data_IF_256985342934
#
_entry.id   IF_256985342934
#
_cell.length_a   1.000
_cell.length_b   1.000
_cell.length_c   1.000
_cell.angle_alpha   90.00
_cell.angle_beta   90.00
_cell.angle_gamma   90.00
#
_symmetry.space_group_name_H-M   'P 1'
#
loop_
_entity.id
_entity.type
_entity.pdbx_description
1 polymer ?
#
# COMPACT_ATOMS: atom_id res chain seq x y z
N UNK A 1 -13.03 -1.05 16.96
CA UNK A 1 -14.13 -1.69 16.33
C UNK A 1 -13.62 -1.93 14.69
N UNK A 2 -13.02 -3.37 14.24
CA UNK A 2 -12.89 -3.69 12.79
C UNK A 2 -13.74 -3.75 12.11
N UNK A 3 -14.67 -3.05 10.92
CA UNK A 3 -15.33 -3.31 10.27
C UNK A 3 -14.93 -4.69 8.75
N UNK A 4 -14.43 -5.91 9.63
CA UNK A 4 -13.65 -6.60 8.49
C UNK A 4 -14.57 -6.88 6.85
N UNK A 5 -16.20 -6.78 6.98
CA UNK A 5 -17.01 -7.75 6.10
C UNK A 5 -17.15 -6.85 4.73
N UNK A 6 -17.35 -5.02 5.51
CA UNK A 6 -16.79 -3.98 4.22
C UNK A 6 -15.37 -3.94 3.55
N UNK A 7 -14.19 -4.15 4.25
CA UNK A 7 -13.32 -4.51 3.68
C UNK A 7 -12.81 -5.42 2.64
N UNK A 8 -13.75 -6.82 2.95
CA UNK A 8 -13.95 -7.78 2.34
C UNK A 8 -14.65 -7.83 1.12
N UNK A 9 -15.68 -6.73 1.12
CA UNK A 9 -16.09 -6.43 -0.35
C UNK A 9 -15.29 -5.73 -1.18
N UNK A 10 -14.87 -4.83 -0.76
CA UNK A 10 -14.36 -3.70 -1.52
C UNK A 10 -12.72 -3.53 -1.80
N UNK A 11 -12.06 -4.77 -1.17
CA UNK A 11 -11.04 -4.98 -1.62
C UNK A 11 -10.57 -5.50 -2.80
N UNK A 12 -9.22 -5.35 -3.63
CA UNK A 12 -9.53 -5.47 -4.99
C UNK A 12 -8.69 -7.38 -5.09
N UNK A 13 -8.42 -7.77 -4.02
CA UNK A 13 -8.17 -9.21 -3.85
C UNK A 13 -9.13 -10.39 -3.41
N UNK A 14 -9.96 -9.84 -3.28
CA UNK A 14 -11.46 -10.48 -2.84
C UNK A 14 -11.49 -12.11 -3.39
N UNK A 15 -11.09 -12.37 -4.68
CA UNK A 15 -10.73 -13.76 -5.02
C UNK A 15 -9.79 -14.32 -5.00
N UNK A 16 -8.67 -13.55 -4.07
CA UNK A 16 -6.89 -14.37 -4.22
C UNK A 16 -7.37 -15.40 -2.58
N UNK A 17 -7.95 -14.09 -1.49
CA UNK A 17 -8.31 -14.52 -0.32
C UNK A 17 -8.77 -13.49 0.68
N UNK A 18 -8.87 -13.97 1.92
CA UNK A 18 -9.98 -13.03 2.42
C UNK A 18 -9.17 -12.01 3.82
N UNK A 19 -9.34 -10.89 4.12
CA UNK A 19 -8.89 -10.48 5.32
C UNK A 19 -9.56 -11.01 6.48
N UNK A 20 -8.40 -11.26 7.13
CA UNK A 20 -8.73 -11.79 8.89
C UNK A 20 -8.82 -10.87 10.05
N UNK A 21 -7.57 -10.10 9.87
CA UNK A 21 -7.01 -8.84 10.99
C UNK A 21 -6.39 -7.90 9.94
N UNK A 22 -6.19 -6.87 10.63
CA UNK A 22 -5.28 -5.17 10.35
C UNK A 22 -4.14 -5.41 11.43
N UNK A 23 -3.51 -4.48 10.85
CA UNK A 23 -2.48 -3.73 11.92
C UNK A 23 -2.84 -3.39 12.67
N UNK A 24 -2.27 -2.71 13.88
CA UNK A 24 -2.45 -1.95 15.05
C UNK A 24 -2.96 -1.07 15.36
N UNK A 25 -2.94 -0.35 13.57
CA UNK A 25 -3.58 1.15 13.45
C UNK A 25 -4.63 1.05 12.64
N UNK A 26 -5.32 0.21 12.22
CA UNK A 26 -5.79 -0.63 11.62
C UNK A 26 -5.96 0.82 9.97
N UNK A 27 -4.78 0.57 9.77
CA UNK A 27 -4.78 0.85 8.13
C UNK A 27 -4.57 0.29 7.04
N UNK A 28 -4.16 -0.84 7.56
CA UNK A 28 -3.87 -2.27 6.49
C UNK A 28 -4.28 -3.48 5.95
N UNK A 29 -5.20 -3.30 5.34
CA UNK A 29 -6.07 -4.62 4.76
C UNK A 29 -5.53 -5.92 3.67
N UNK A 30 -4.92 -6.62 3.98
CA UNK A 30 -4.28 -7.55 3.31
C UNK A 30 -5.07 -8.93 3.23
N UNK A 31 -5.14 -9.77 3.04
CA UNK A 31 -5.39 -11.04 2.96
C UNK A 31 -4.34 -11.87 3.50
N UNK A 32 -5.40 -12.68 4.27
CA UNK A 32 -3.94 -13.13 4.96
C UNK A 32 -3.96 -15.24 4.81
N UNK A 33 -2.99 -16.17 5.29
CA UNK A 33 -3.32 -17.33 5.44
C UNK A 33 -2.73 -17.75 6.74
N UNK A 34 -3.45 -18.72 7.51
CA UNK A 34 -3.11 -19.73 8.31
C UNK A 34 -1.43 -20.38 8.41
N UNK A 35 -1.03 -20.53 9.56
CA UNK A 35 0.04 -20.85 9.46
C UNK A 35 -0.34 -22.75 10.11
N UNK A 36 0.25 -23.34 9.95
CA UNK A 36 0.00 -24.90 10.49
C UNK A 36 1.00 -25.12 11.26
N UNK A 37 1.04 -25.14 12.46
CA UNK A 37 1.95 -25.40 13.47
C UNK A 37 1.93 -26.52 14.52
N UNK A 38 2.48 -27.97 13.95
CA UNK A 38 2.53 -28.74 14.03
C UNK A 38 3.59 -28.65 15.47
N UNK A 39 3.81 -28.15 16.36
CA UNK A 39 4.21 -28.05 17.97
C UNK A 39 6.13 -27.11 17.57
N UNK A 40 6.33 -27.80 18.48
CA UNK A 40 7.43 -26.76 19.11
C UNK A 40 9.01 -27.45 17.89
N UNK A 41 8.76 -28.87 17.61
CA UNK A 41 9.98 -29.19 16.77
C UNK A 41 9.35 -30.23 15.42
N UNK A 42 8.36 -29.72 15.21
CA UNK A 42 7.55 -30.25 14.06
C UNK A 42 7.69 -29.31 12.56
N UNK A 43 7.74 -29.96 11.56
CA UNK A 43 8.00 -29.24 10.47
C UNK A 43 6.36 -28.73 10.38
N UNK A 44 6.86 -27.22 10.59
CA UNK A 44 5.65 -26.40 10.21
C UNK A 44 5.07 -25.33 9.08
N UNK A 45 4.28 -25.84 8.20
CA UNK A 45 4.21 -25.13 7.47
C UNK A 45 3.34 -23.70 7.45
N UNK A 46 4.93 -22.46 6.78
CA UNK A 46 3.87 -21.27 7.31
C UNK A 46 3.09 -20.49 6.49
N UNK A 47 2.23 -20.20 6.83
CA UNK A 47 1.22 -18.82 6.16
C UNK A 47 1.96 -17.93 5.52
N UNK A 48 0.79 -16.72 5.79
CA UNK A 48 1.32 -15.43 4.79
C UNK A 48 0.67 -14.12 5.57
N UNK A 49 1.83 -13.62 6.42
CA UNK A 49 1.18 -12.16 6.99
C UNK A 49 1.57 -11.06 6.25
N UNK A 50 1.05 -10.32 6.80
CA UNK A 50 0.99 -8.77 5.99
C UNK A 50 2.44 -8.33 6.38
N UNK A 51 2.85 -8.03 5.32
CA UNK A 51 3.81 -6.86 4.80
C UNK A 51 4.08 -5.54 4.37
N UNK A 52 3.89 -4.56 4.67
CA UNK A 52 3.59 -3.17 3.95
C UNK A 52 4.43 -2.15 4.40
N UNK A 53 5.59 -1.61 3.47
CA UNK A 53 6.62 -0.70 3.40
C UNK A 53 5.89 0.80 2.97
N UNK A 54 5.58 1.37 4.50
CA UNK A 54 4.69 3.01 4.35
C UNK A 54 5.83 4.04 3.95
N UNK A 55 5.39 5.04 3.28
CA UNK A 55 5.75 6.63 2.96
C UNK A 55 4.76 7.33 2.82
N UNK A 56 5.06 8.73 3.07
CA UNK A 56 3.81 9.67 3.13
C UNK A 56 5.01 10.98 2.20
N UNK A 57 4.17 11.68 1.43
CA UNK A 57 4.27 12.85 0.85
C UNK A 57 3.81 13.91 1.43
N UNK A 58 4.69 15.04 1.48
CA UNK A 58 3.99 16.74 2.10
C UNK A 58 3.56 17.42 0.91
N UNK A 59 2.21 17.35 0.98
CA UNK A 59 1.40 17.92 0.24
C UNK A 59 1.99 19.34 -0.60
N UNK A 60 2.26 20.10 0.34
CA UNK A 60 2.81 21.47 0.42
C UNK A 60 4.24 21.47 -0.60
N UNK A 61 5.03 20.81 0.19
CA UNK A 61 6.33 20.29 -1.06
C UNK A 61 6.27 19.76 -2.55
N UNK A 62 5.20 18.91 -2.56
CA UNK A 62 4.81 18.36 -3.72
C UNK A 62 4.47 19.36 -4.93
N UNK A 63 3.36 19.89 -4.00
CA UNK A 63 2.84 21.13 -4.84
C UNK A 63 3.90 22.06 -5.42
N UNK A 64 5.02 22.84 -4.41
CA UNK A 64 6.02 23.65 -4.85
C UNK A 64 6.91 22.70 -5.83
N UNK A 65 7.08 21.54 -6.06
CA UNK A 65 7.74 20.84 -6.79
C UNK A 65 7.39 21.46 -7.90
N UNK A 66 6.10 21.06 -8.31
CA UNK A 66 5.99 21.16 -9.53
C UNK A 66 5.82 20.08 -10.74
N UNK A 67 6.04 19.30 -9.82
CA UNK A 67 6.21 17.48 -10.58
C UNK A 67 6.42 16.61 -9.76
N UNK A 68 4.67 16.24 -9.61
CA UNK A 68 4.09 15.19 -9.44
C UNK A 68 4.46 13.74 -9.55
N UNK A 69 4.40 13.55 -10.84
CA UNK A 69 4.28 12.34 -11.70
C UNK A 69 5.96 12.03 -11.15
N UNK A 70 6.95 12.32 -11.32
CA UNK A 70 8.19 11.93 -11.03
C UNK A 70 8.27 11.86 -9.43
N UNK A 71 7.70 12.81 -8.66
CA UNK A 71 7.55 12.59 -7.29
C UNK A 71 7.07 11.34 -6.94
N UNK A 72 6.00 11.10 -7.14
CA UNK A 72 5.08 9.85 -6.85
C UNK A 72 6.24 8.57 -7.56
N UNK A 73 6.58 8.62 -8.59
CA UNK A 73 7.23 7.31 -9.38
C UNK A 73 8.56 6.72 -8.42
N UNK A 74 9.08 7.95 -8.01
CA UNK A 74 10.54 7.98 -7.00
C UNK A 74 10.11 7.50 -5.90
N UNK A 75 8.68 8.11 -5.10
CA UNK A 75 8.94 7.10 -4.16
C UNK A 75 7.66 5.99 -4.09
N UNK A 76 7.28 5.47 -4.90
CA UNK A 76 6.81 4.05 -5.41
C UNK A 76 8.25 3.14 -5.55
N UNK A 77 8.77 3.49 -6.50
CA UNK A 77 10.36 3.02 -6.47
C UNK A 77 11.06 2.74 -5.25
N UNK A 78 11.29 4.02 -3.94
CA UNK A 78 12.08 3.89 -2.90
C UNK A 78 11.65 2.84 -2.48
N UNK A 79 10.19 2.54 -2.17
CA UNK A 79 9.54 1.91 -1.40
C UNK A 79 9.51 0.30 -1.88
N UNK A 80 9.24 0.45 -3.29
CA UNK A 80 9.66 -0.79 -3.80
C UNK A 80 11.18 -1.88 -3.58
N UNK A 81 12.12 -0.76 -3.80
CA UNK A 81 13.18 -0.99 -3.66
C UNK A 81 13.80 -1.94 -1.78
N UNK A 82 12.76 -1.09 -0.95
CA UNK A 82 13.31 -1.36 0.57
C UNK A 82 11.98 -2.66 0.63
N UNK A 83 11.66 -3.47 0.22
CA UNK A 83 10.67 -4.79 0.00
C UNK A 83 11.75 -5.51 -0.38
N UNK A 84 12.74 -5.08 -1.92
CA UNK A 84 13.19 -6.23 -2.16
C UNK A 84 14.16 -6.28 -1.50
N UNK A 85 14.85 -5.46 -0.86
CA UNK A 85 15.95 -5.22 0.19
C UNK A 85 15.61 -5.41 1.78
N UNK A 86 14.77 -6.21 1.93
CA UNK A 86 14.37 -6.20 3.59
C UNK A 86 14.82 -8.02 3.58
N UNK A 87 15.32 -8.14 4.62
CA UNK A 87 15.88 -9.82 4.81
C UNK A 87 14.92 -10.22 6.20
N UNK A 88 13.53 -10.83 6.02
CA UNK A 88 13.29 -10.98 7.27
C UNK A 88 12.82 -12.85 7.24
N UNK A 89 14.22 -13.32 7.36
CA UNK A 89 13.80 -15.03 7.27
C UNK A 89 13.80 -15.17 8.67
N UNK A 90 13.96 -14.70 10.16
CA UNK A 90 14.07 -15.31 11.23
C UNK A 90 12.17 -15.08 11.43
N UNK A 91 11.53 -14.29 10.72
CA UNK A 91 10.08 -14.37 11.11
C UNK A 91 9.34 -14.46 9.14
N UNK A 92 9.14 -16.17 9.56
CA UNK A 92 8.98 -16.71 8.02
C UNK A 92 7.80 -16.06 7.40
N UNK A 93 6.62 -16.35 8.17
CA UNK A 93 5.01 -15.59 8.21
C UNK A 93 5.23 -14.19 7.24
N UNK A 94 5.65 -13.41 7.58
CA UNK A 94 6.25 -11.65 7.31
C UNK A 94 6.82 -12.27 5.99
N UNK A 95 8.24 -12.99 6.15
CA UNK A 95 8.79 -12.96 4.97
C UNK A 95 7.91 -13.62 3.31
N UNK A 96 6.78 -14.72 4.25
CA UNK A 96 6.31 -15.29 2.75
C UNK A 96 4.88 -13.80 2.43
N UNK A 97 4.67 -13.31 3.07
CA UNK A 97 3.69 -11.50 2.59
C UNK A 97 4.92 -10.58 1.87
N UNK A 98 5.45 -10.35 2.33
CA UNK A 98 6.64 -9.55 1.71
C UNK A 98 6.75 -10.34 0.26
N UNK A 99 7.43 -11.56 -0.10
CA UNK A 99 7.97 -11.81 -1.13
C UNK A 99 6.29 -12.21 -1.81
N UNK A 100 5.71 -12.58 -1.55
CA UNK A 100 3.90 -12.80 -2.47
C UNK A 100 3.17 -11.15 -2.97
N UNK A 101 3.74 -10.48 -2.19
CA UNK A 101 2.94 -8.91 -2.40
C UNK A 101 3.75 -7.80 -2.82
N UNK A 102 4.79 -7.96 -2.12
CA UNK A 102 5.31 -6.35 -2.22
C UNK A 102 4.61 -5.52 -1.88
N UNK A 103 3.77 -5.64 -0.75
CA UNK A 103 2.86 -3.88 -1.06
C UNK A 103 3.58 -2.85 -0.19
N UNK A 104 3.04 -2.25 -0.58
CA UNK A 104 3.69 -0.91 -0.33
C UNK A 104 2.32 0.36 0.01
N UNK A 105 2.49 1.14 0.75
CA UNK A 105 1.67 2.04 1.12
C UNK A 105 2.38 3.45 1.13
N UNK A 106 1.76 4.71 0.02
CA UNK A 106 2.23 6.04 -0.11
C UNK A 106 1.14 6.68 0.23
N UNK A 107 0.83 6.98 1.66
CA UNK A 107 0.33 8.13 1.81
C UNK A 107 1.01 9.84 1.55
N UNK A 108 0.09 10.32 1.96
CA UNK A 108 -0.24 12.04 2.14
C UNK A 108 -0.11 13.15 3.47
N UNK A 109 0.92 13.45 3.46
CA UNK A 109 1.00 14.79 5.19
C UNK A 109 -0.01 16.28 4.60
N UNK A 110 -0.51 17.19 5.88
CA UNK A 110 0.03 18.10 5.60
C UNK A 110 -1.25 18.89 4.51
N UNK A 111 -2.55 18.40 4.68
CA UNK A 111 -3.39 18.52 3.41
C UNK A 111 -3.86 20.21 4.50
N UNK A 112 -4.24 20.26 5.54
CA UNK A 112 -4.18 21.46 6.16
C UNK A 112 -3.77 22.44 6.50
N UNK A 113 -2.22 22.38 6.49
CA UNK A 113 -1.28 23.17 6.21
C UNK A 113 -1.17 23.89 4.81
N UNK A 114 -1.56 22.99 3.18
CA UNK A 114 -1.21 23.46 2.29
C UNK A 114 -2.41 24.41 2.03
N UNK A 115 -3.82 23.61 2.43
CA UNK A 115 -4.77 24.69 2.37
C UNK A 115 -4.78 26.08 3.04
N UNK A 116 -4.73 26.20 4.01
CA UNK A 116 -4.23 27.72 4.72
C UNK A 116 -3.46 28.02 4.15
N UNK A 117 -2.22 27.83 3.63
CA UNK A 117 -1.21 28.44 2.70
C UNK A 117 -1.61 28.89 1.39
N UNK A 118 -2.74 28.72 0.71
CA UNK A 118 -3.30 28.90 -0.24
C UNK A 118 -5.06 29.71 -0.20
N UNK A 119 -4.96 29.89 1.21
CA UNK A 119 -6.49 30.47 2.00
C UNK A 119 -7.26 29.65 1.63
N UNK A 120 -6.89 28.27 1.70
CA UNK A 120 -8.52 27.69 0.94
C UNK A 120 -8.80 27.34 2.35
N UNK A 121 -10.45 27.25 3.10
CA UNK A 121 -11.11 26.97 3.81
C UNK A 121 -11.13 25.39 3.84
N UNK A 122 -11.11 24.53 5.21
CA UNK A 122 -10.58 23.37 5.08
C UNK A 122 -12.54 22.35 4.88
N UNK A 123 -13.41 23.18 5.05
CA UNK A 123 -14.70 22.92 5.20
C UNK A 123 -15.34 23.43 3.30
N UNK A 124 -14.27 23.58 2.98
CA UNK A 124 -15.13 24.25 1.25
C UNK A 124 -15.37 23.67 -0.37
N UNK A 125 -15.89 23.78 -0.64
CA UNK A 125 -15.73 22.87 -1.89
C UNK A 125 -14.60 22.80 -2.83
N UNK A 126 -14.15 23.56 -2.57
CA UNK A 126 -12.63 23.83 -3.16
C UNK A 126 -11.68 23.24 -2.56
N UNK A 127 -11.64 23.17 -1.28
CA UNK A 127 -10.74 22.24 -0.54
C UNK A 127 -11.41 20.53 -0.77
N UNK A 128 -12.42 19.98 -0.53
CA UNK A 128 -12.95 18.77 -1.33
C UNK A 128 -12.97 18.48 -2.50
N UNK A 129 -12.64 19.24 -3.77
CA UNK A 129 -12.10 19.57 -4.95
C UNK A 129 -10.66 19.16 -5.49
N UNK A 130 -10.26 19.92 -4.69
CA UNK A 130 -8.35 19.99 -4.41
C UNK A 130 -8.07 18.67 -4.01
N UNK A 131 -8.73 18.16 -2.73
CA UNK A 131 -8.71 16.79 -2.35
C UNK A 131 -8.75 15.60 -3.31
N UNK A 132 -10.13 15.85 -3.82
CA UNK A 132 -10.73 14.52 -4.96
C UNK A 132 -9.24 14.65 -5.89
N UNK A 133 -9.31 15.64 -6.68
CA UNK A 133 -8.04 15.68 -7.86
C UNK A 133 -6.66 15.60 -7.51
N UNK A 134 -5.99 16.03 -6.07
CA UNK A 134 -4.62 15.35 -5.85
C UNK A 134 -4.48 14.26 -5.69
N UNK A 135 -5.42 13.54 -4.91
CA UNK A 135 -5.26 12.39 -4.90
C UNK A 135 -5.80 11.39 -5.86
N UNK A 136 -6.69 11.38 -6.57
CA UNK A 136 -7.12 10.79 -8.13
C UNK A 136 -5.58 10.98 -9.14
N UNK A 137 -4.55 12.02 -8.81
CA UNK A 137 -3.63 12.00 -9.91
C UNK A 137 -2.71 11.19 -9.04
N UNK A 138 -2.39 11.11 -7.44
CA UNK A 138 -1.43 10.14 -6.98
C UNK A 138 -1.89 8.81 -6.84
N UNK A 139 -2.92 8.63 -7.43
CA UNK A 139 -3.43 7.16 -7.54
C UNK A 139 -3.11 6.61 -8.92
N UNK A 140 -3.18 7.52 -9.88
CA UNK A 140 -2.91 7.42 -11.24
C UNK A 140 -1.57 6.59 -11.11
N UNK A 141 -0.70 7.73 -10.71
CA UNK A 141 1.01 7.70 -10.84
C UNK A 141 1.25 6.43 -10.55
N UNK A 142 0.89 6.16 -9.53
CA UNK A 142 1.41 5.16 -8.00
C UNK A 142 1.03 3.72 -8.82
N UNK A 143 -0.65 3.58 -9.75
CA UNK A 143 -0.66 2.52 -10.47
C UNK A 143 0.61 2.45 -11.64
N UNK A 144 0.74 3.70 -12.40
CA UNK A 144 1.88 3.62 -13.54
C UNK A 144 2.99 2.93 -13.03
N UNK A 145 3.40 3.83 -12.34
CA UNK A 145 4.65 3.12 -11.16
C UNK A 145 4.82 1.35 -11.30
N UNK A 146 3.67 1.13 -10.47
CA UNK A 146 3.41 -0.05 -10.42
C UNK A 146 4.06 -0.62 -11.24
N UNK A 147 3.35 -0.85 -12.15
CA UNK A 147 2.84 -1.18 -13.94
C UNK A 147 4.66 -1.40 -14.17
N UNK A 148 5.11 -0.29 -14.31
CA UNK A 148 6.10 0.02 -15.53
C UNK A 148 7.67 -0.81 -14.17
N UNK A 149 7.27 -0.90 -12.97
CA UNK A 149 8.16 -1.86 -12.16
C UNK A 149 7.87 -3.15 -12.28
N UNK A 150 6.78 -4.06 -12.77
CA UNK A 150 6.37 -5.21 -12.93
C UNK A 150 7.01 -5.25 -14.15
N UNK A 151 6.81 -4.72 -15.39
CA UNK A 151 7.21 -4.78 -16.78
C UNK A 151 8.94 -4.60 -16.65
N UNK A 152 9.74 -3.81 -15.85
CA UNK A 152 11.50 -3.76 -15.96
C UNK A 152 11.80 -5.00 -15.28
N UNK A 153 11.05 -5.50 -13.97
CA UNK A 153 11.13 -6.85 -13.34
C UNK A 153 10.89 -8.02 -13.65
N UNK A 154 10.30 -7.99 -14.71
CA UNK A 154 8.93 -9.40 -15.63
C UNK A 154 8.37 -10.06 -14.77
N UNK A 155 8.39 -9.33 -13.37
CA UNK A 155 7.28 -10.11 -12.55
C UNK A 155 5.92 -9.57 -11.90
N UNK A 156 5.19 -10.51 -11.39
CA UNK A 156 3.82 -10.07 -10.89
C UNK A 156 3.60 -10.10 -9.50
N UNK A 157 2.62 -9.53 -8.73
CA UNK A 157 2.67 -9.68 -7.36
C UNK A 157 2.01 -11.19 -7.43
N UNK A 158 1.96 -11.86 -6.61
CA UNK A 158 1.10 -13.43 -6.37
C UNK A 158 -0.48 -13.12 -6.36
N UNK A 159 -1.18 -13.48 -7.45
CA UNK A 159 -2.64 -13.38 -7.35
C UNK A 159 -3.45 -12.42 -8.48
N UNK A 160 -2.38 -11.93 -9.52
CA UNK A 160 -2.40 -10.65 -10.19
C UNK A 160 -3.58 -11.11 -11.28
N UNK A 161 -3.63 -11.95 -11.47
CA UNK A 161 -4.63 -12.97 -12.52
C UNK A 161 -5.94 -13.17 -11.95
N UNK A 162 -6.04 -13.03 -10.75
CA UNK A 162 -7.68 -12.61 -10.24
C UNK A 162 -7.60 -11.66 -9.11
N UNK A 163 -7.04 -10.33 -9.77
CA UNK A 163 -7.50 -9.10 -9.21
C UNK A 163 -8.20 -8.26 -9.95
N UNK A 164 -8.84 -7.08 -9.28
CA UNK A 164 -9.43 -6.11 -10.04
C UNK A 164 -8.58 -4.88 -10.14
N UNK A 165 -7.47 -5.47 -10.61
CA UNK A 165 -6.24 -4.21 -11.50
C UNK A 165 -6.35 -4.77 -12.52
#
# INVERSE_FOLDING_TARGET
MLYLDTANKEHTLKDVGRIKMSNLCCEIFQYQTPSDINGYCGNNNWGQDISCNLGSLNIANVMDNKDIERTVKTSIRALSFVSDKTNIDKVPTVKNGNDSSHSIGLGAMNLHGYLMRENILYTSDEAIDFSNVFFAIIRYYSIKASMELAIDKNVKFKGFEKSEY
#
